data_IF_247713156886
#
_entry.id   IF_247713156886
#
_cell.length_a   1.000
_cell.length_b   1.000
_cell.length_c   1.000
_cell.angle_alpha   90.00
_cell.angle_beta   90.00
_cell.angle_gamma   90.00
#
_symmetry.space_group_name_H-M   'P 1'
#
loop_
_entity.id
_entity.type
_entity.pdbx_description
1 polymer ?
#
# COMPACT_ATOMS: atom_id res chain seq x y z
N UNK A 1 -4.16 26.45 -20.79
CA UNK A 1 -4.81 25.34 -20.16
C UNK A 1 -5.21 25.28 -19.18
N UNK A 2 -6.28 25.47 -18.91
CA UNK A 2 -6.98 25.43 -17.58
C UNK A 2 -7.06 24.80 -16.70
N UNK A 3 -6.20 24.92 -15.59
CA UNK A 3 -6.43 23.99 -14.37
C UNK A 3 -7.78 23.96 -13.72
N UNK A 4 -8.21 25.06 -14.02
CA UNK A 4 -10.05 24.85 -12.58
C UNK A 4 -10.46 23.92 -13.11
N UNK A 5 -11.03 23.28 -13.92
CA UNK A 5 -12.17 22.55 -14.23
C UNK A 5 -11.33 21.04 -14.18
N UNK A 6 -10.41 20.46 -14.11
CA UNK A 6 -10.08 19.22 -13.58
C UNK A 6 -10.08 18.90 -11.92
N UNK A 7 -9.92 20.00 -11.40
CA UNK A 7 -9.80 19.13 -10.03
C UNK A 7 -11.18 19.47 -9.19
N UNK A 8 -12.47 19.25 -9.67
CA UNK A 8 -13.68 19.24 -8.87
C UNK A 8 -14.38 17.75 -9.18
N UNK A 9 -13.98 16.94 -10.07
CA UNK A 9 -14.54 15.77 -10.02
C UNK A 9 -13.96 14.75 -8.34
N UNK A 10 -12.79 14.83 -8.38
CA UNK A 10 -12.87 14.13 -6.82
C UNK A 10 -13.69 14.90 -5.65
N UNK A 11 -14.40 15.72 -5.63
CA UNK A 11 -15.48 16.18 -4.88
C UNK A 11 -16.86 15.54 -4.91
N UNK A 12 -17.02 14.70 -5.39
CA UNK A 12 -17.95 14.21 -6.14
C UNK A 12 -18.00 12.72 -6.71
N UNK A 13 -17.15 12.12 -6.38
CA UNK A 13 -16.86 10.85 -6.53
C UNK A 13 -16.89 9.88 -5.14
N UNK A 14 -17.81 8.45 -5.10
CA UNK A 14 -17.86 7.94 -4.20
C UNK A 14 -16.63 6.90 -4.37
N UNK A 15 -15.76 7.05 -3.06
CA UNK A 15 -14.63 5.71 -2.97
C UNK A 15 -14.88 4.51 -2.44
N UNK A 16 -14.61 3.39 -2.95
CA UNK A 16 -14.32 2.35 -2.05
C UNK A 16 -13.20 1.74 -1.78
N UNK A 17 -13.09 1.64 -0.30
CA UNK A 17 -11.55 1.27 0.32
C UNK A 17 -11.68 -0.01 0.83
N UNK A 18 -10.57 -0.77 0.26
CA UNK A 18 -10.37 -2.32 0.10
C UNK A 18 -9.13 -2.94 -0.07
N UNK A 19 -8.95 -3.93 0.94
CA UNK A 19 -7.54 -4.72 0.95
C UNK A 19 -8.11 -5.92 -0.43
N UNK A 20 -7.09 -5.95 -1.28
CA UNK A 20 -6.93 -6.71 -2.33
C UNK A 20 -7.53 -7.86 -2.35
N UNK A 21 -7.13 -8.49 -1.20
CA UNK A 21 -7.34 -10.41 -0.62
C UNK A 21 -9.15 -9.79 0.26
N UNK A 22 -9.64 -8.66 0.24
CA UNK A 22 -11.33 -8.83 0.45
C UNK A 22 -12.13 -9.67 -0.41
N UNK A 23 -11.91 -9.77 -1.52
CA UNK A 23 -13.15 -10.30 -2.52
C UNK A 23 -12.75 -11.74 -2.41
N UNK A 24 -13.25 -12.42 -2.12
CA UNK A 24 -13.07 -14.23 -1.90
C UNK A 24 -13.94 -15.16 -3.17
N UNK A 25 -13.32 -15.61 -4.33
CA UNK A 25 -14.28 -16.48 -4.63
C UNK A 25 -13.65 -18.11 -3.95
N UNK A 26 -14.11 -18.33 -2.77
CA UNK A 26 -14.12 -19.47 -2.15
C UNK A 26 -12.39 -19.97 -1.05
N UNK A 27 -11.95 -18.93 -1.86
CA UNK A 27 -10.20 -18.89 -1.46
C UNK A 27 -10.01 -18.10 -0.99
N UNK A 28 -8.71 -17.64 -0.56
CA UNK A 28 -8.56 -16.17 -0.36
C UNK A 28 -8.49 -15.22 -1.89
N UNK A 29 -8.53 -13.89 -1.18
CA UNK A 29 -8.54 -12.92 -2.92
C UNK A 29 -7.47 -12.54 -2.86
N UNK A 30 -7.28 -11.99 -4.23
CA UNK A 30 -6.21 -11.37 -4.68
C UNK A 30 -6.53 -10.39 -5.66
N UNK A 31 -5.91 -9.72 -6.59
CA UNK A 31 -5.93 -8.60 -7.48
C UNK A 31 -6.77 -9.70 -8.90
N UNK A 32 -6.96 -10.31 -9.20
CA UNK A 32 -7.29 -11.30 -10.34
C UNK A 32 -9.34 -11.33 -9.71
N UNK A 33 -9.27 -12.15 -8.09
CA UNK A 33 -10.60 -12.01 -7.52
C UNK A 33 -11.09 -10.34 -8.11
N UNK A 34 -10.31 -9.43 -7.33
CA UNK A 34 -10.47 -8.38 -7.31
C UNK A 34 -11.15 -7.52 -8.58
N UNK A 35 -10.89 -7.59 -9.42
CA UNK A 35 -10.90 -6.84 -10.68
C UNK A 35 -12.37 -7.50 -11.48
N UNK A 36 -12.23 -9.06 -11.36
CA UNK A 36 -13.66 -9.67 -11.12
C UNK A 36 -15.00 -9.07 -10.83
N UNK A 37 -14.84 -8.31 -9.65
CA UNK A 37 -15.64 -7.63 -8.62
C UNK A 37 -15.55 -6.46 -8.52
N UNK A 38 -14.79 -5.33 -9.79
CA UNK A 38 -15.20 -4.41 -10.01
C UNK A 38 -16.75 -3.85 -10.81
N UNK A 39 -16.76 -4.70 -11.66
CA UNK A 39 -18.57 -4.44 -11.82
C UNK A 39 -19.55 -3.87 -11.19
N UNK A 40 -19.44 -5.02 -10.01
CA UNK A 40 -20.54 -4.64 -8.85
C UNK A 40 -20.03 -3.65 -8.29
N UNK A 41 -18.45 -3.25 -7.98
CA UNK A 41 -18.64 -1.93 -7.29
C UNK A 41 -19.11 -0.85 -7.68
N UNK A 42 -18.53 -0.78 -9.11
CA UNK A 42 -18.90 0.08 -10.29
C UNK A 42 -20.44 0.20 -10.12
N UNK A 43 -21.49 -0.69 -9.89
CA UNK A 43 -22.87 -0.76 -10.44
C UNK A 43 -22.98 -0.24 -8.95
N UNK A 44 -22.69 -0.69 -7.90
CA UNK A 44 -23.57 0.08 -6.60
C UNK A 44 -22.90 1.74 -6.11
N UNK A 45 -22.64 2.25 -7.29
CA UNK A 45 -22.06 3.39 -7.73
C UNK A 45 -21.09 4.14 -6.72
N UNK A 46 -19.87 3.65 -7.15
CA UNK A 46 -18.85 3.87 -6.87
C UNK A 46 -17.64 4.07 -7.82
N UNK A 47 -17.33 5.34 -7.59
CA UNK A 47 -15.92 5.49 -9.01
C UNK A 47 -14.91 5.58 -8.68
N UNK A 48 -14.54 5.40 -8.01
CA UNK A 48 -13.28 5.53 -7.76
C UNK A 48 -12.52 3.94 -6.51
N UNK A 49 -11.65 3.48 -6.35
CA UNK A 49 -11.14 2.08 -5.43
C UNK A 49 -9.72 2.98 -4.92
N UNK A 50 -10.16 3.05 -3.39
CA UNK A 50 -8.78 2.76 -2.89
C UNK A 50 -8.32 1.14 -2.07
N UNK A 51 -6.90 0.86 -2.82
CA UNK A 51 -6.63 -0.11 -2.37
C UNK A 51 -5.32 0.37 -1.28
N UNK A 52 -5.94 -1.03 -0.32
CA UNK A 52 -4.97 -0.41 1.11
C UNK A 52 -3.56 -1.00 0.53
N UNK A 53 -2.48 -1.05 1.45
CA UNK A 53 -1.09 -1.25 1.36
C UNK A 53 -1.31 -2.30 0.26
N UNK A 54 -0.46 -2.71 -0.51
CA UNK A 54 -0.18 -4.18 -1.56
C UNK A 54 1.11 -4.66 -1.73
N UNK A 55 1.96 -3.73 -1.62
CA UNK A 55 3.51 -3.96 -2.15
C UNK A 55 3.94 -5.10 -0.87
N UNK A 56 5.31 -5.12 -1.73
CA UNK A 56 5.93 -6.46 -1.23
C UNK A 56 6.21 -5.93 0.37
N UNK A 57 5.85 -6.72 1.80
CA UNK A 57 5.90 -6.50 3.15
C UNK A 57 6.12 -7.41 3.81
N UNK A 58 6.90 -7.27 4.78
CA UNK A 58 6.93 -8.64 5.85
C UNK A 58 5.33 -8.57 6.26
N UNK A 59 4.67 -7.64 6.55
CA UNK A 59 3.41 -8.02 6.85
C UNK A 59 3.04 -7.57 8.60
N UNK A 60 4.36 -6.85 9.12
CA UNK A 60 4.62 -6.41 10.86
C UNK A 60 3.86 -5.30 11.06
N UNK A 61 3.03 -4.66 9.58
CA UNK A 61 2.50 -3.61 9.94
C UNK A 61 1.38 -3.30 8.97
N UNK A 62 0.99 -4.25 8.94
CA UNK A 62 -0.72 -4.70 7.88
C UNK A 62 -0.19 -3.86 6.82
N UNK A 63 1.13 -4.31 5.97
CA UNK A 63 1.78 -3.86 4.56
C UNK A 63 2.04 -2.29 4.67
N UNK A 64 2.15 -1.71 5.85
CA UNK A 64 2.79 -0.26 5.21
C UNK A 64 4.07 -0.19 5.59
N UNK A 65 5.44 -1.34 6.01
CA UNK A 65 5.89 -1.52 6.52
C UNK A 65 6.99 -2.57 4.90
N UNK A 66 6.85 -1.33 4.17
CA UNK A 66 7.59 -2.00 2.49
C UNK A 66 8.75 -2.48 2.27
N UNK A 67 8.85 -3.16 1.64
CA UNK A 67 10.59 -4.03 1.52
C UNK A 67 10.95 -3.92 0.19
N UNK A 68 9.46 -3.32 -0.78
CA UNK A 68 10.08 -3.71 -2.01
C UNK A 68 9.04 -2.13 -2.92
N UNK A 69 9.04 -1.18 -3.05
CA UNK A 69 8.29 -0.28 -3.85
C UNK A 69 7.73 -0.94 -5.43
N UNK A 70 8.48 -1.96 -5.49
CA UNK A 70 8.29 -2.21 -7.56
C UNK A 70 7.71 -3.61 -7.57
N UNK A 71 7.06 -4.11 -6.26
CA UNK A 71 6.92 -5.25 -6.22
C UNK A 71 5.21 -5.73 -4.90
N UNK A 72 4.50 -5.87 -6.11
CA UNK A 72 3.04 -6.42 -5.73
C UNK A 72 3.43 -7.74 -4.93
N UNK A 73 3.42 -7.49 -3.51
CA UNK A 73 3.05 -9.35 -2.81
C UNK A 73 2.39 -10.25 -3.69
N UNK A 74 3.59 -11.60 -3.81
CA UNK A 74 2.85 -12.70 -4.78
C UNK A 74 1.60 -13.27 -4.51
N UNK A 75 1.50 -13.17 -2.88
CA UNK A 75 0.55 -13.67 -2.57
C UNK A 75 -1.06 -13.29 -3.21
N UNK A 76 -1.07 -11.71 -3.36
CA UNK A 76 -2.04 -10.93 -4.07
C UNK A 76 -2.30 -10.75 -5.71
N UNK A 77 -1.30 -12.07 -6.63
CA UNK A 77 -1.05 -12.06 -7.64
C UNK A 77 0.13 -11.75 -8.30
N UNK A 78 0.81 -10.99 -7.74
CA UNK A 78 1.95 -9.99 -8.28
C UNK A 78 1.72 -9.12 -9.38
N UNK A 79 2.75 -8.17 -9.77
CA UNK A 79 2.59 -7.70 -10.40
C UNK A 79 1.77 -7.23 -11.64
N UNK A 80 1.58 -8.79 -12.06
CA UNK A 80 0.50 -9.13 -13.00
C UNK A 80 -0.80 -9.14 -12.51
N UNK A 81 -1.38 -9.47 -11.75
CA UNK A 81 -2.32 -9.57 -10.73
C UNK A 81 -3.04 -8.14 -10.90
N UNK A 82 -2.01 -6.85 -10.63
CA UNK A 82 -2.50 -5.91 -10.55
C UNK A 82 -2.78 -5.13 -11.80
N UNK A 83 -1.26 -5.50 -12.82
CA UNK A 83 -1.70 -5.06 -14.20
C UNK A 83 -3.28 -5.21 -14.83
N UNK A 84 -3.36 -6.96 -13.99
CA UNK A 84 -5.03 -7.04 -14.81
C UNK A 84 -6.03 -6.54 -13.83
N UNK A 85 -5.84 -6.19 -12.78
CA UNK A 85 -6.95 -5.42 -11.98
C UNK A 85 -7.35 -3.42 -12.35
N UNK A 86 -5.68 -3.14 -13.35
CA UNK A 86 -5.41 -1.77 -14.04
C UNK A 86 -6.29 -1.45 -15.11
N UNK A 87 -6.40 -2.76 -16.04
CA UNK A 87 -6.66 -2.66 -17.41
C UNK A 87 -8.52 -2.91 -17.09
N UNK A 88 -8.69 -3.64 -16.03
CA UNK A 88 -10.32 -3.94 -15.61
C UNK A 88 -11.05 -2.36 -15.44
N UNK A 89 -10.01 -2.10 -14.05
CA UNK A 89 -10.30 -0.34 -13.71
C UNK A 89 -10.95 0.71 -14.91
N UNK A 90 -9.71 0.76 -16.22
CA UNK A 90 -9.85 1.70 -16.95
C UNK A 90 -10.52 1.23 -18.01
N UNK A 91 -11.03 -0.29 -18.08
CA UNK A 91 -12.15 -0.46 -19.00
C UNK A 91 -13.49 -0.13 -18.41
N UNK A 92 -13.62 0.18 -17.31
CA UNK A 92 -14.93 0.40 -16.58
C UNK A 92 -14.65 2.22 -15.87
N UNK A 93 -13.62 2.48 -16.64
CA UNK A 93 -13.43 4.13 -16.44
C UNK A 93 -13.34 4.61 -14.81
N UNK A 94 -12.74 3.97 -14.10
CA UNK A 94 -13.10 3.73 -12.72
C UNK A 94 -11.51 4.50 -12.40
N UNK A 95 -11.50 5.01 -11.10
CA UNK A 95 -10.17 5.89 -10.52
C UNK A 95 -9.39 5.12 -9.58
N UNK A 96 -8.34 4.89 -9.42
CA UNK A 96 -7.62 4.16 -8.48
C UNK A 96 -6.68 5.38 -7.69
N UNK A 97 -7.04 4.68 -6.58
CA UNK A 97 -5.70 5.37 -5.10
C UNK A 97 -4.95 3.68 -4.57
N UNK A 98 -4.11 4.42 -4.32
CA UNK A 98 -2.92 3.19 -3.83
C UNK A 98 -2.30 4.30 -2.60
N UNK A 99 -2.20 4.08 -1.40
CA UNK A 99 -1.23 4.38 -0.21
C UNK A 99 0.52 4.61 -1.10
N UNK A 100 0.71 5.63 -0.62
CA UNK A 100 2.01 6.11 -0.59
C UNK A 100 3.02 6.19 0.26
N UNK A 101 3.36 5.16 1.19
CA UNK A 101 4.67 5.43 2.17
C UNK A 101 5.88 5.40 1.77
N UNK A 102 5.54 7.05 1.75
CA UNK A 102 7.02 7.88 2.04
C UNK A 102 7.74 8.16 2.91
N UNK A 103 7.02 7.46 4.24
CA UNK A 103 7.88 8.11 5.66
C UNK A 103 8.50 7.34 6.26
N UNK A 104 8.31 5.90 5.77
CA UNK A 104 9.35 5.15 6.32
C UNK A 104 9.36 3.45 4.82
N UNK A 105 10.28 3.11 5.46
CA UNK A 105 10.42 1.57 5.01
C UNK A 105 10.88 0.19 6.00
N UNK A 106 10.39 -0.73 5.51
CA UNK A 106 10.80 -2.19 6.31
C UNK A 106 12.07 -2.54 6.49
N UNK A 107 12.63 -2.86 7.60
CA UNK A 107 14.28 -2.86 7.80
C UNK A 107 14.44 -4.60 6.96
N UNK A 108 13.69 -4.74 6.64
CA UNK A 108 14.04 -5.31 5.17
C UNK A 108 14.31 -4.81 4.06
N UNK A 109 13.78 -3.59 3.80
CA UNK A 109 14.08 -2.71 2.44
C UNK A 109 15.49 -2.61 2.41
N UNK A 110 15.69 -2.95 0.52
CA UNK A 110 17.44 -2.88 0.70
C UNK A 110 18.35 -1.57 0.63
N UNK A 111 17.25 -0.54 0.59
CA UNK A 111 18.16 0.67 1.00
C UNK A 111 18.38 1.06 2.66
N UNK A 112 17.65 0.14 3.37
CA UNK A 112 17.79 0.22 4.93
C UNK A 112 19.10 -0.39 5.24
N UNK A 113 18.84 -1.96 4.30
CA UNK A 113 19.88 -2.80 4.94
C UNK A 113 21.52 -2.09 4.28
N UNK A 114 21.35 -1.37 3.66
CA UNK A 114 22.88 -1.08 2.58
C UNK A 114 23.30 0.33 3.29
N UNK A 115 22.05 0.97 3.87
CA UNK A 115 22.48 2.06 4.83
C UNK A 115 22.51 1.75 6.32
N UNK A 116 22.16 0.65 7.11
CA UNK A 116 22.99 0.26 8.28
C UNK A 116 24.42 -0.73 7.46
N UNK A 117 24.83 -1.29 6.55
CA UNK A 117 26.57 -1.56 5.84
C UNK A 117 27.49 -1.05 5.84
N UNK A 118 26.76 0.59 5.84
CA UNK A 118 27.85 1.73 5.93
C UNK A 118 28.08 2.64 4.27
N UNK A 119 27.18 1.84 3.43
CA UNK A 119 26.77 2.62 2.08
C UNK A 119 26.23 4.28 2.29
N UNK A 120 27.23 5.40 2.23
CA UNK A 120 27.02 7.17 2.72
C UNK A 120 25.93 7.52 1.78
N UNK A 121 25.78 6.47 0.31
CA UNK A 121 24.76 7.16 -0.49
C UNK A 121 23.07 6.39 -0.17
N UNK A 122 22.83 5.58 0.27
CA UNK A 122 21.55 5.18 0.82
C UNK A 122 21.80 5.28 2.35
N UNK A 123 22.69 5.90 3.41
CA UNK A 123 22.35 6.93 4.19
C UNK A 123 21.74 7.49 4.07
N UNK A 124 21.95 8.54 2.96
CA UNK A 124 21.54 9.72 2.77
C UNK A 124 20.09 9.95 2.76
N UNK A 125 19.34 8.90 2.98
CA UNK A 125 17.98 8.48 2.37
C UNK A 125 17.27 8.52 3.92
N UNK A 126 17.35 8.59 5.18
CA UNK A 126 17.40 8.18 6.16
C UNK A 126 17.55 9.59 7.35
N UNK A 127 16.84 9.69 8.21
CA UNK A 127 17.16 10.87 9.20
C UNK A 127 17.82 9.62 10.59
N UNK A 128 19.42 10.25 10.78
CA UNK A 128 19.93 9.52 11.83
C UNK A 128 19.68 10.55 12.82
N UNK A 129 19.54 9.97 14.27
CA UNK A 129 20.24 10.73 15.23
C UNK A 129 21.44 10.60 16.40
N UNK A 130 21.84 10.99 16.77
CA UNK A 130 23.18 10.53 17.31
C UNK A 130 22.74 9.95 19.01
N UNK A 131 21.59 10.39 19.25
CA UNK A 131 20.43 9.90 20.89
C UNK A 131 20.58 8.59 20.02
N UNK A 132 20.52 7.89 21.30
CA UNK A 132 19.99 6.40 21.27
C UNK A 132 18.56 6.91 21.58
N UNK A 133 17.87 6.97 20.50
CA UNK A 133 16.24 6.89 21.19
C UNK A 133 15.33 5.76 22.51
N UNK A 134 15.23 6.56 23.58
CA UNK A 134 14.47 5.57 24.35
C UNK A 134 13.24 5.04 23.64
N UNK A 135 13.26 4.00 23.59
CA UNK A 135 12.27 2.84 23.28
C UNK A 135 11.60 3.11 24.27
N UNK A 136 9.66 3.48 24.03
CA UNK A 136 9.05 3.07 24.64
C UNK A 136 8.09 1.60 24.39
N UNK A 137 8.70 0.49 25.06
CA UNK A 137 7.59 -0.48 24.68
C UNK A 137 6.39 -0.18 24.72
N UNK A 138 5.39 -0.44 23.83
CA UNK A 138 3.91 -0.17 24.70
C UNK A 138 3.42 -1.52 24.18
N UNK A 139 2.57 -1.98 25.31
CA UNK A 139 2.46 -3.49 25.51
C UNK A 139 0.68 -3.20 25.00
N UNK A 140 0.26 -4.17 24.12
CA UNK A 140 -1.37 -3.99 23.63
C UNK A 140 -1.81 -5.10 23.79
N UNK A 141 -3.28 -5.59 23.77
CA UNK A 141 -3.69 -6.92 24.50
C UNK A 141 -4.00 -7.23 22.96
N UNK A 142 -4.13 -6.48 21.74
CA UNK A 142 -4.40 -7.46 20.43
C UNK A 142 -3.45 -7.34 19.75
N UNK A 143 -1.95 -6.73 20.04
CA UNK A 143 -1.12 -7.05 18.98
C UNK A 143 0.49 -7.21 19.73
N UNK A 144 -0.03 -7.65 21.22
CA UNK A 144 1.90 -7.50 21.76
C UNK A 144 2.68 -6.74 22.00
N UNK A 145 4.00 -7.43 22.30
CA UNK A 145 4.99 -5.43 22.70
C UNK A 145 5.45 -5.10 21.15
N UNK A 146 5.15 -4.08 21.46
CA UNK A 146 6.14 -3.20 19.70
C UNK A 146 6.90 -2.18 20.87
N UNK A 147 7.88 -1.93 19.94
CA UNK A 147 8.36 -0.76 20.12
C UNK A 147 8.44 -0.07 19.63
N UNK A 148 8.37 1.81 20.02
CA UNK A 148 7.89 2.69 19.39
C UNK A 148 9.03 3.99 19.54
N UNK A 149 9.40 4.49 18.69
CA UNK A 149 10.47 5.80 18.94
C UNK A 149 10.02 6.69 19.67
N UNK A 150 10.20 7.37 20.42
CA UNK A 150 9.77 9.09 20.98
C UNK A 150 10.27 10.12 20.45
#
# INVERSE_FOLDING_TARGET
MSIGKQVEWYKRMNLYVVYADAFRNGKRGDFFSLAKNLEYIKETGFDAIHVLPFLESPMQDAGFDVSDFFKVRKRLGGNEGFEVFLREVGRLKMKVFMDLVVNHVSMEHEWFKKAVSGDEYYRNFFIHTPAQPKLIEVEDDRWGKWARYR
#
